data_IF_441247308510
#
_entry.id   IF_441247308510
#
_cell.length_a   1.000
_cell.length_b   1.000
_cell.length_c   1.000
_cell.angle_alpha   90.00
_cell.angle_beta   90.00
_cell.angle_gamma   90.00
#
_symmetry.space_group_name_H-M   'P 1'
#
loop_
_entity.id
_entity.type
_entity.pdbx_description
1 polymer ?
#
# COMPACT_ATOMS: atom_id res chain seq x y z
N UNK A 1 -14.87 -4.99 1.16
CA UNK A 1 -14.45 -4.87 0.10
C UNK A 1 -12.81 -4.55 -0.67
N UNK A 2 -12.05 -4.97 -1.42
CA UNK A 2 -10.84 -4.91 -1.81
C UNK A 2 -10.80 -3.80 -2.60
N UNK A 3 -9.74 -3.17 -2.29
CA UNK A 3 -9.11 -2.14 -3.20
C UNK A 3 -8.96 -2.63 -4.39
N UNK A 4 -8.09 -3.71 -4.47
CA UNK A 4 -7.45 -4.10 -5.74
C UNK A 4 -8.81 -4.47 -6.53
N UNK A 5 -9.90 -4.91 -6.38
CA UNK A 5 -11.12 -5.39 -6.28
C UNK A 5 -11.99 -4.24 -7.00
N UNK A 6 -12.35 -2.98 -6.46
CA UNK A 6 -12.86 -1.63 -6.52
C UNK A 6 -12.42 -1.25 -8.02
N UNK A 7 -10.86 -1.15 -7.98
CA UNK A 7 -9.99 -0.37 -8.93
C UNK A 7 -9.85 -0.79 -10.08
N UNK A 8 -10.27 -2.58 -9.88
CA UNK A 8 -10.24 -3.59 -11.03
C UNK A 8 -8.21 -2.92 -11.23
N UNK A 9 -7.55 -3.18 -10.08
CA UNK A 9 -5.42 -2.78 -10.29
C UNK A 9 -5.17 -4.39 -10.68
N UNK A 10 -4.47 -4.64 -11.97
CA UNK A 10 -3.97 -5.46 -12.73
C UNK A 10 -2.60 -5.04 -12.85
N UNK A 11 -1.27 -6.33 -12.35
CA UNK A 11 -0.24 -6.30 -12.88
C UNK A 11 0.15 -5.73 -14.19
N UNK A 12 1.01 -4.45 -14.06
CA UNK A 12 1.36 -3.46 -15.33
C UNK A 12 0.37 -2.08 -15.07
N UNK A 13 -0.50 -2.23 -13.99
CA UNK A 13 -1.20 -0.84 -14.26
C UNK A 13 -0.27 0.28 -13.19
N UNK A 14 -0.51 1.70 -13.81
CA UNK A 14 0.28 3.02 -12.92
C UNK A 14 -0.87 3.59 -12.20
N UNK A 15 -1.11 3.57 -11.11
CA UNK A 15 -2.09 4.33 -10.23
C UNK A 15 -1.72 5.19 -9.58
N UNK A 16 -2.56 6.34 -9.68
CA UNK A 16 -2.58 7.59 -9.05
C UNK A 16 -3.48 7.62 -7.63
N UNK A 17 -3.80 7.76 -6.73
CA UNK A 17 -4.49 8.29 -5.34
C UNK A 17 -4.22 8.97 -4.77
N UNK A 18 -5.19 10.58 -5.07
CA UNK A 18 -4.78 11.38 -4.95
C UNK A 18 -6.05 11.89 -3.59
N UNK A 19 -5.78 12.99 -2.97
CA UNK A 19 -6.64 13.35 -1.93
C UNK A 19 -5.55 13.96 -0.73
N UNK A 20 -6.65 15.00 -0.10
CA UNK A 20 -5.89 15.56 1.56
C UNK A 20 -5.49 14.60 2.61
N UNK A 21 -6.02 13.30 2.33
CA UNK A 21 -5.90 12.19 3.79
C UNK A 21 -6.28 11.00 3.19
N UNK A 22 -5.46 9.96 3.80
CA UNK A 22 -5.83 8.44 3.92
C UNK A 22 -4.84 7.97 2.75
N UNK A 23 -3.75 8.43 1.89
CA UNK A 23 -2.70 8.24 0.99
C UNK A 23 -2.25 7.02 2.21
N UNK A 24 -1.81 7.10 2.88
CA UNK A 24 -0.17 6.57 3.70
C UNK A 24 -1.33 4.91 4.53
N UNK A 25 -2.44 5.12 5.06
CA UNK A 25 -3.44 4.33 4.91
C UNK A 25 -4.25 3.37 3.64
N UNK A 26 -4.25 4.23 2.69
CA UNK A 26 -4.79 3.32 1.64
C UNK A 26 -3.52 2.31 1.02
N UNK A 27 -1.87 3.12 0.74
CA UNK A 27 -0.93 1.77 0.90
C UNK A 27 -0.88 1.25 1.66
N UNK A 28 -0.72 1.08 3.25
CA UNK A 28 -0.98 -0.04 3.37
C UNK A 28 -1.70 -1.25 2.99
N UNK A 29 -3.12 -0.65 3.09
CA UNK A 29 -4.32 -1.53 3.14
C UNK A 29 -4.04 -1.97 1.94
N UNK A 30 -3.50 -1.23 0.49
CA UNK A 30 -3.66 -2.74 -0.85
C UNK A 30 -2.60 -2.92 -0.92
N UNK A 31 -1.44 -2.59 -0.12
CA UNK A 31 -0.02 -3.23 -0.31
C UNK A 31 -0.49 -4.91 0.33
N UNK A 32 -1.04 -4.71 1.48
CA UNK A 32 -1.85 -6.15 2.31
C UNK A 32 -2.52 -6.81 1.30
N UNK A 33 -3.54 -6.10 0.96
CA UNK A 33 -4.58 -7.07 -0.34
C UNK A 33 -3.33 -7.82 -1.49
N UNK A 34 -2.77 -6.92 -2.10
CA UNK A 34 -1.64 -7.16 -3.06
C UNK A 34 -0.67 -8.48 -2.75
N UNK A 35 -0.44 -8.45 -1.42
CA UNK A 35 0.93 -9.37 -0.83
C UNK A 35 -0.35 -10.89 -0.78
N UNK A 36 -1.35 -10.81 -0.14
CA UNK A 36 -2.81 -11.54 0.38
C UNK A 36 -2.95 -12.39 -1.19
N UNK A 37 -2.97 -11.31 -2.18
CA UNK A 37 -2.91 -11.84 -3.58
C UNK A 37 -2.03 -12.59 -4.33
N UNK A 38 -0.63 -12.67 -3.66
CA UNK A 38 0.30 -13.44 -4.05
C UNK A 38 1.50 -12.74 -4.68
N UNK A 39 1.27 -11.19 -4.27
CA UNK A 39 2.37 -10.76 -5.94
C UNK A 39 3.20 -10.03 -4.33
N UNK A 40 4.15 -9.51 -5.24
CA UNK A 40 5.95 -9.15 -4.26
C UNK A 40 5.22 -7.90 -4.66
N UNK A 41 5.44 -7.10 -2.99
CA UNK A 41 5.06 -5.71 -2.51
C UNK A 41 6.32 -4.91 -2.36
N UNK A 42 6.68 -3.66 -2.62
CA UNK A 42 7.66 -2.99 -2.30
C UNK A 42 6.63 -1.52 -2.14
N UNK A 43 6.56 -1.75 -0.78
CA UNK A 43 6.40 0.24 0.21
C UNK A 43 7.16 0.89 -0.11
N UNK A 44 6.64 2.25 -0.55
CA UNK A 44 7.88 3.29 -0.42
C UNK A 44 7.21 4.57 0.28
N UNK A 45 7.81 5.63 0.73
CA UNK A 45 7.15 6.56 0.93
C UNK A 45 8.17 8.15 1.51
N UNK A 46 7.81 8.99 0.32
CA UNK A 46 9.01 10.41 0.53
C UNK A 46 8.39 11.00 1.89
N UNK A 47 8.06 10.98 2.87
CA UNK A 47 7.40 11.40 3.88
C UNK A 47 7.75 10.32 5.41
N UNK A 48 8.23 10.56 6.38
CA UNK A 48 8.46 10.24 7.56
C UNK A 48 7.34 9.58 8.07
N UNK A 49 7.06 7.41 8.47
CA UNK A 49 6.33 7.12 9.23
C UNK A 49 6.20 7.44 10.71
N UNK A 50 5.49 7.60 11.16
CA UNK A 50 5.16 6.51 12.63
C UNK A 50 6.16 5.27 12.94
N UNK A 51 6.42 4.93 14.00
CA UNK A 51 6.95 4.07 14.48
C UNK A 51 5.47 3.46 14.61
N UNK A 52 4.55 3.67 14.56
CA UNK A 52 3.55 2.61 15.03
C UNK A 52 2.74 2.76 13.27
N UNK A 53 2.91 2.93 12.49
CA UNK A 53 2.89 2.73 11.06
C UNK A 53 4.11 1.87 10.55
N UNK A 54 4.84 1.98 10.89
CA UNK A 54 6.28 1.21 10.33
C UNK A 54 5.79 -0.80 11.16
N UNK A 55 5.12 -0.55 12.06
CA UNK A 55 4.92 -1.96 12.41
C UNK A 55 4.18 -2.84 11.94
N UNK A 56 3.27 -2.05 11.49
CA UNK A 56 2.71 -2.72 10.65
C UNK A 56 3.20 -3.17 9.05
N UNK A 57 4.28 -3.16 8.69
CA UNK A 57 5.05 -3.66 7.62
C UNK A 57 5.73 -5.22 8.49
N UNK A 58 5.54 -6.57 7.06
CA UNK A 58 6.50 -7.27 7.78
C UNK A 58 7.50 -7.44 7.78
N UNK A 59 8.15 -6.57 7.42
CA UNK A 59 9.73 -6.28 6.84
C UNK A 59 9.82 -4.97 6.51
N UNK A 60 10.86 -4.08 7.03
CA UNK A 60 10.73 -2.91 7.08
C UNK A 60 12.73 -2.83 6.95
N UNK A 61 13.60 -2.76 5.68
CA UNK A 61 14.96 -2.24 5.72
C UNK A 61 15.46 -0.79 5.70
N UNK A 62 16.05 -0.41 6.49
CA UNK A 62 16.53 0.83 6.93
C UNK A 62 17.95 1.25 6.18
#
# INVERSE_FOLDING_TARGET
MKLREAFNIVPGDVVSFIGAGGKTSTLFALGHELAEAGWRVLATTTARLDPDQVSLMPSVVS
#
